data_IF_626826413034
#
_entry.id   IF_626826413034
#
_cell.length_a   1.000
_cell.length_b   1.000
_cell.length_c   1.000
_cell.angle_alpha   90.00
_cell.angle_beta   90.00
_cell.angle_gamma   90.00
#
_symmetry.space_group_name_H-M   'P 1'
#
loop_
_entity.id
_entity.type
_entity.pdbx_description
1 polymer ?
#
# COMPACT_ATOMS: atom_id res chain seq x y z
N UNK A 1 -3.55 -30.04 -29.21
CA UNK A 1 -2.61 -29.19 -28.45
C UNK A 1 -3.15 -28.39 -28.30
N UNK A 2 -2.80 -27.84 -26.38
CA UNK A 2 -3.39 -27.48 -25.55
C UNK A 2 -2.45 -26.44 -25.22
N UNK A 3 -2.56 -25.36 -25.85
CA UNK A 3 -1.54 -24.15 -25.60
C UNK A 3 -2.53 -23.51 -24.49
N UNK A 4 -1.27 -23.84 -23.31
CA UNK A 4 -2.12 -23.48 -21.57
C UNK A 4 -1.51 -21.99 -21.39
N UNK A 5 -2.21 -21.11 -21.97
CA UNK A 5 -1.84 -19.55 -21.68
C UNK A 5 -1.70 -19.69 -19.95
N UNK A 6 -0.40 -19.23 -19.78
CA UNK A 6 0.08 -18.57 -18.48
C UNK A 6 -0.70 -16.96 -18.46
N UNK A 7 -1.94 -16.94 -17.95
CA UNK A 7 -2.31 -15.65 -17.13
C UNK A 7 -1.29 -15.56 -15.75
N UNK A 8 -0.73 -14.81 -16.17
CA UNK A 8 0.12 -14.70 -14.92
C UNK A 8 -1.14 -13.58 -14.00
N UNK A 9 -2.03 -14.16 -12.94
CA UNK A 9 -2.69 -13.50 -12.06
C UNK A 9 -2.04 -12.97 -10.76
N UNK A 10 -0.44 -12.40 -11.17
CA UNK A 10 -0.03 -11.79 -10.23
C UNK A 10 -0.54 -10.41 -10.10
N UNK A 11 -1.70 -9.94 -9.00
CA UNK A 11 -2.03 -8.47 -8.90
C UNK A 11 -0.81 -8.10 -8.17
N UNK A 12 0.27 -7.17 -8.71
CA UNK A 12 1.37 -7.11 -8.50
C UNK A 12 1.09 -5.87 -7.88
N UNK A 13 0.55 -5.70 -6.30
CA UNK A 13 0.78 -4.83 -5.52
C UNK A 13 2.49 -4.36 -5.06
N UNK A 14 2.63 -2.97 -5.22
CA UNK A 14 3.96 -2.80 -5.13
C UNK A 14 4.53 -3.38 -3.67
N UNK A 15 3.63 -3.10 -2.55
CA UNK A 15 4.40 -3.57 -1.23
C UNK A 15 2.66 -5.34 -1.22
N UNK A 16 3.58 -6.00 -0.30
CA UNK A 16 2.59 -7.00 0.23
C UNK A 16 2.78 -6.96 1.56
N UNK A 17 2.13 -8.08 2.79
CA UNK A 17 1.73 -7.76 4.18
C UNK A 17 2.67 -8.06 4.35
N UNK A 18 3.08 -7.46 6.05
CA UNK A 18 4.39 -7.43 6.46
C UNK A 18 5.78 -6.40 5.88
N UNK A 19 5.81 -6.02 4.79
CA UNK A 19 6.86 -4.95 4.57
C UNK A 19 6.63 -4.35 5.21
N UNK A 20 7.54 -4.04 5.26
CA UNK A 20 8.38 -2.29 5.73
C UNK A 20 8.40 -1.94 5.11
N UNK A 21 7.55 -0.49 4.65
CA UNK A 21 7.54 0.55 4.25
C UNK A 21 8.20 2.16 4.91
N UNK A 22 8.23 2.96 4.15
CA UNK A 22 8.24 4.28 4.72
C UNK A 22 7.75 5.31 3.91
N UNK A 23 6.93 6.14 4.51
CA UNK A 23 6.39 7.49 4.27
C UNK A 23 7.31 8.25 3.49
N UNK A 24 7.07 8.74 2.21
CA UNK A 24 7.38 9.72 1.17
C UNK A 24 8.13 10.23 2.14
N UNK A 25 9.32 11.65 1.59
CA UNK A 25 9.64 12.33 2.38
C UNK A 25 8.67 13.65 2.21
N UNK A 26 8.17 13.72 1.07
CA UNK A 26 7.16 14.83 0.48
C UNK A 26 5.82 14.81 0.79
N UNK A 27 5.27 13.82 1.45
CA UNK A 27 4.09 13.22 1.62
C UNK A 27 3.18 14.61 2.92
N UNK A 28 2.36 14.57 2.92
CA UNK A 28 1.39 15.63 3.94
C UNK A 28 2.12 15.11 5.35
N UNK A 29 1.90 16.14 6.11
CA UNK A 29 2.54 15.84 8.11
C UNK A 29 1.66 15.16 8.15
N UNK A 30 0.30 15.21 8.09
CA UNK A 30 -0.55 13.85 8.65
C UNK A 30 -0.37 12.44 8.54
N UNK A 31 0.23 12.22 7.14
CA UNK A 31 1.03 10.90 6.68
C UNK A 31 2.11 10.86 7.67
N UNK A 32 3.29 11.17 8.56
CA UNK A 32 3.91 10.76 8.75
C UNK A 32 5.56 11.28 8.59
N UNK A 33 5.28 11.89 7.16
CA UNK A 33 6.63 12.17 6.31
C UNK A 33 7.76 11.07 6.82
N UNK A 34 8.95 10.40 6.24
CA UNK A 34 10.06 9.81 6.90
C UNK A 34 9.92 8.60 7.45
N UNK A 35 8.57 8.50 8.39
CA UNK A 35 8.74 7.40 9.42
C UNK A 35 8.66 6.15 8.33
N UNK A 36 8.53 4.91 8.82
CA UNK A 36 8.73 3.65 9.09
C UNK A 36 7.47 3.01 9.25
N UNK A 37 7.45 2.18 8.75
CA UNK A 37 5.68 1.14 9.35
C UNK A 37 5.97 -0.21 8.20
N UNK A 38 4.76 -1.18 8.77
CA UNK A 38 4.60 -2.14 8.23
C UNK A 38 3.42 -2.19 8.06
N UNK A 39 3.10 -2.62 6.36
CA UNK A 39 1.82 -3.34 5.74
C UNK A 39 1.04 -4.27 6.71
N UNK A 40 0.25 -3.82 6.87
CA UNK A 40 -0.99 -4.44 7.42
C UNK A 40 -2.36 -5.06 6.83
N UNK A 41 -2.47 -3.98 5.77
CA UNK A 41 -3.65 -4.35 5.26
C UNK A 41 -3.30 -4.19 3.35
N UNK A 42 -3.99 -4.78 2.55
CA UNK A 42 -3.84 -4.29 1.33
C UNK A 42 -5.13 -4.27 0.28
N UNK A 43 -5.57 -3.18 -0.40
CA UNK A 43 -6.67 -3.10 -0.92
C UNK A 43 -6.56 -2.60 -1.88
N UNK A 44 -6.55 -3.85 -2.56
CA UNK A 44 -6.68 -3.67 -4.23
C UNK A 44 -7.28 -3.26 -5.29
N UNK A 45 -8.89 -4.11 -4.86
CA UNK A 45 -10.09 -3.74 -4.94
C UNK A 45 -11.06 -3.03 -4.73
N UNK A 46 -10.73 -2.22 -3.64
CA UNK A 46 -11.03 -0.83 -2.93
C UNK A 46 -12.80 -1.35 -2.58
N UNK A 47 -12.93 -2.06 -1.75
CA UNK A 47 -14.40 -2.10 -1.28
C UNK A 47 -14.80 -1.07 -0.48
N UNK A 48 -15.93 -0.62 -1.39
CA UNK A 48 -16.89 0.09 -0.81
C UNK A 48 -16.64 1.68 -0.87
N UNK A 49 -17.16 2.95 -0.91
CA UNK A 49 -17.34 3.77 -1.33
C UNK A 49 -16.00 4.68 -0.30
N UNK A 50 -15.62 4.33 0.88
CA UNK A 50 -14.65 4.79 1.60
C UNK A 50 -13.75 5.56 1.22
N UNK A 51 -13.19 3.99 0.16
CA UNK A 51 -11.68 4.57 -0.44
C UNK A 51 -12.06 5.23 -1.68
N UNK A 52 -13.03 5.87 -1.94
CA UNK A 52 -13.00 7.03 -3.09
C UNK A 52 -12.19 7.81 -2.76
N UNK A 53 -11.98 8.35 -1.71
CA UNK A 53 -11.17 9.63 -0.99
C UNK A 53 -9.23 9.70 -1.64
N UNK A 54 -9.28 8.49 -2.03
CA UNK A 54 -7.68 7.93 -2.34
C UNK A 54 -7.96 8.02 -4.24
N UNK A 55 -6.88 8.59 -4.75
CA UNK A 55 -6.41 8.74 -6.31
C UNK A 55 -6.61 7.14 -6.30
N UNK A 56 -6.52 6.68 -7.67
CA UNK A 56 -6.60 5.44 -8.71
C UNK A 56 -5.28 4.42 -8.20
N UNK A 57 -5.74 3.40 -7.66
CA UNK A 57 -4.43 2.62 -7.60
C UNK A 57 -4.66 1.67 -6.04
N UNK A 58 -3.42 1.03 -5.22
CA UNK A 58 -3.42 0.48 -4.26
C UNK A 58 -3.18 1.00 -3.24
N UNK A 59 -4.53 1.01 -2.27
CA UNK A 59 -4.21 1.43 -1.32
C UNK A 59 -3.95 0.40 -0.08
N UNK A 60 -2.89 1.20 0.98
CA UNK A 60 -2.60 0.13 2.16
C UNK A 60 -2.93 0.55 3.40
N UNK A 61 -3.22 -0.41 4.34
CA UNK A 61 -3.25 -0.02 6.05
C UNK A 61 -1.71 -0.32 6.48
N UNK A 62 -1.16 0.87 6.66
CA UNK A 62 0.55 0.63 7.57
C UNK A 62 0.17 0.99 9.21
N UNK A 63 0.61 0.47 9.97
CA UNK A 63 1.15 0.30 11.29
C UNK A 63 2.45 0.92 11.64
N UNK A 64 2.40 2.03 12.30
CA UNK A 64 3.79 2.55 12.86
C UNK A 64 4.56 1.89 14.20
N UNK A 65 5.32 2.07 14.18
CA UNK A 65 5.96 1.01 15.53
C UNK A 65 5.36 1.68 17.03
N UNK A 66 4.64 2.82 17.07
CA UNK A 66 3.58 3.23 17.49
C UNK A 66 2.88 3.22 18.19
N UNK A 67 2.24 1.89 17.15
CA UNK A 67 0.99 1.30 17.32
C UNK A 67 -0.10 1.75 16.82
N UNK A 68 -0.35 2.83 16.27
CA UNK A 68 -0.98 3.76 15.33
C UNK A 68 -0.80 3.28 13.69
N UNK A 69 -2.10 3.71 13.29
CA UNK A 69 -2.37 2.85 11.92
C UNK A 69 -3.29 3.99 10.90
N UNK A 70 -2.64 4.15 9.51
CA UNK A 70 -3.45 4.57 8.65
C UNK A 70 -4.10 3.98 7.53
N UNK A 71 -4.89 4.42 6.91
CA UNK A 71 -4.81 4.10 5.41
C UNK A 71 -4.27 5.01 4.01
N UNK A 72 -3.10 5.02 3.36
CA UNK A 72 -2.45 5.74 2.62
C UNK A 72 -2.16 5.04 1.02
N UNK A 73 -2.48 5.60 0.17
CA UNK A 73 -2.09 5.43 -1.01
C UNK A 73 -0.67 5.08 -1.52
N UNK A 74 -0.49 3.87 -2.26
CA UNK A 74 0.93 3.55 -2.86
C UNK A 74 1.42 4.50 -3.30
N UNK A 75 1.48 5.56 -3.75
CA UNK A 75 2.22 6.63 -4.60
C UNK A 75 3.00 7.58 -3.37
N UNK A 76 2.55 7.06 -1.82
CA UNK A 76 3.00 8.05 -0.84
C UNK A 76 3.97 6.67 0.00
N UNK A 77 4.56 5.96 -0.01
CA UNK A 77 5.22 4.25 0.24
C UNK A 77 6.48 4.58 -0.77
N UNK A 78 7.43 4.25 -0.18
CA UNK A 78 8.81 3.64 -0.84
C UNK A 78 9.04 2.46 0.11
N UNK A 79 10.03 1.48 -0.43
CA UNK A 79 10.50 0.80 0.27
C UNK A 79 11.57 0.99 1.79
N UNK A 80 11.16 0.44 2.67
CA UNK A 80 12.27 0.76 3.80
C UNK A 80 13.85 0.36 3.37
N UNK A 81 14.86 1.27 3.63
CA UNK A 81 16.27 1.27 3.49
C UNK A 81 16.78 0.62 4.79
#
# INVERSE_FOLDING_TARGET
MVTLTFRSIIDMTKFTYDDMVKVVAHAPEALRPGKQAWIVGVFDDRPGSYFDKFPPGTVYSIEFEDGSSLEIHESDLEPAS
#
